data_IF_219090621890
#
_entry.id   IF_219090621890
#
_cell.length_a   1.000
_cell.length_b   1.000
_cell.length_c   1.000
_cell.angle_alpha   90.00
_cell.angle_beta   90.00
_cell.angle_gamma   90.00
#
_symmetry.space_group_name_H-M   'P 1'
#
loop_
_entity.id
_entity.type
_entity.pdbx_description
1 polymer ?
2 non-polymer ?
3 non-polymer ?
4 non-polymer ?
5 water ?
#
# COMPACT_ATOMS: atom_id res chain seq x y z
N UNK A 7 30.15 -10.02 -4.92
CA UNK A 7 30.45 -8.78 -4.22
C UNK A 7 29.94 -8.80 -2.78
N UNK A 8 28.80 -9.47 -2.57
CA UNK A 8 28.13 -9.46 -1.28
C UNK A 8 27.72 -10.88 -0.89
N UNK A 9 27.43 -11.04 0.41
CA UNK A 9 27.23 -12.37 0.99
C UNK A 9 25.80 -12.87 0.79
N UNK A 10 25.67 -14.20 0.68
CA UNK A 10 24.36 -14.83 0.68
C UNK A 10 23.70 -14.66 2.04
N UNK A 11 22.36 -14.54 2.04
CA UNK A 11 21.65 -14.11 3.23
C UNK A 11 20.44 -14.96 3.58
N UNK A 12 19.50 -15.11 2.65
CA UNK A 12 18.24 -15.79 2.90
C UNK A 12 17.91 -16.71 1.73
N UNK A 13 17.75 -17.99 2.02
CA UNK A 13 17.38 -18.95 0.98
C UNK A 13 15.87 -18.91 0.76
N UNK A 14 15.45 -18.92 -0.50
CA UNK A 14 14.06 -18.96 -0.89
C UNK A 14 13.89 -19.98 -2.01
N UNK A 15 12.64 -20.20 -2.43
CA UNK A 15 12.31 -21.15 -3.49
C UNK A 15 11.40 -20.44 -4.48
N UNK A 16 11.88 -20.25 -5.71
CA UNK A 16 11.09 -19.63 -6.76
C UNK A 16 10.61 -20.70 -7.73
N UNK A 17 9.38 -20.53 -8.23
CA UNK A 17 8.89 -21.45 -9.24
C UNK A 17 9.65 -21.24 -10.55
N UNK A 18 9.92 -22.34 -11.24
CA UNK A 18 10.64 -22.33 -12.51
C UNK A 18 11.68 -23.42 -12.54
N UNK A 19 12.25 -23.67 -13.73
CA UNK A 19 12.05 -22.89 -14.96
C UNK A 19 10.68 -23.07 -15.59
N UNK A 20 10.05 -24.22 -15.33
CA UNK A 20 8.74 -24.54 -15.85
C UNK A 20 7.71 -24.64 -14.75
N UNK A 21 6.48 -24.90 -15.17
CA UNK A 21 5.37 -24.94 -14.22
C UNK A 21 5.58 -26.06 -13.21
N UNK A 22 5.31 -25.76 -11.94
CA UNK A 22 5.26 -26.71 -10.83
C UNK A 22 6.62 -27.24 -10.40
N UNK A 23 7.71 -26.63 -10.85
CA UNK A 23 9.05 -26.91 -10.34
C UNK A 23 9.47 -25.76 -9.43
N UNK A 24 10.11 -26.08 -8.30
CA UNK A 24 10.66 -25.06 -7.42
C UNK A 24 12.18 -25.13 -7.48
N UNK A 25 12.83 -23.97 -7.61
CA UNK A 25 14.27 -23.88 -7.68
C UNK A 25 14.82 -23.02 -6.53
N UNK A 26 15.86 -23.48 -5.84
CA UNK A 26 16.41 -22.69 -4.74
C UNK A 26 17.21 -21.49 -5.24
N UNK A 27 17.05 -20.36 -4.54
CA UNK A 27 17.80 -19.15 -4.82
C UNK A 27 18.23 -18.56 -3.48
N UNK A 28 19.48 -18.13 -3.40
CA UNK A 28 19.93 -17.39 -2.22
C UNK A 28 19.77 -15.90 -2.49
N UNK A 29 18.90 -15.25 -1.73
CA UNK A 29 18.94 -13.79 -1.68
C UNK A 29 20.24 -13.37 -1.00
N UNK A 30 20.79 -12.25 -1.43
CA UNK A 30 22.02 -11.73 -0.86
C UNK A 30 21.71 -10.46 -0.08
N UNK A 31 22.72 -9.98 0.65
CA UNK A 31 22.53 -8.77 1.46
C UNK A 31 23.66 -7.80 1.20
N UNK A 32 23.33 -6.52 1.28
CA UNK A 32 24.33 -5.46 1.20
C UNK A 32 23.86 -4.28 2.03
N UNK A 33 24.82 -3.50 2.52
CA UNK A 33 24.48 -2.27 3.23
C UNK A 33 23.87 -1.27 2.26
N UNK A 34 22.95 -0.44 2.76
CA UNK A 34 22.34 0.57 1.91
C UNK A 34 21.96 1.79 2.75
N UNK A 35 21.62 2.89 2.05
CA UNK A 35 21.33 4.18 2.67
C UNK A 35 19.84 4.47 2.55
N UNK A 36 19.16 4.47 3.69
CA UNK A 36 17.74 4.81 3.74
C UNK A 36 17.56 6.10 4.52
N UNK A 37 16.35 6.64 4.48
CA UNK A 37 16.12 7.90 5.16
C UNK A 37 14.66 8.20 5.31
N UNK A 38 14.36 9.08 6.28
CA UNK A 38 12.99 9.53 6.44
C UNK A 38 12.56 10.40 5.26
N UNK A 39 13.51 11.11 4.68
CA UNK A 39 13.31 11.86 3.45
C UNK A 39 14.32 11.39 2.42
N UNK A 40 14.06 11.73 1.17
CA UNK A 40 14.99 11.39 0.08
C UNK A 40 16.34 12.06 0.31
N UNK A 41 16.35 13.31 0.74
CA UNK A 41 17.63 14.02 0.99
C UNK A 41 18.45 13.38 2.09
N UNK A 42 17.81 12.75 3.07
CA UNK A 42 18.51 12.11 4.20
C UNK A 42 19.12 10.76 3.81
N UNK A 43 18.94 10.28 2.60
CA UNK A 43 19.56 9.01 2.22
C UNK A 43 21.05 9.27 1.97
N UNK A 44 21.83 9.19 3.04
CA UNK A 44 23.25 9.57 3.00
C UNK A 44 24.13 8.37 3.31
N UNK A 45 24.25 8.03 4.58
CA UNK A 45 25.14 6.98 5.07
C UNK A 45 24.38 5.66 5.22
N UNK A 46 25.13 4.56 5.12
CA UNK A 46 24.50 3.26 5.23
C UNK A 46 23.93 3.07 6.63
N UNK A 47 22.65 2.68 6.69
CA UNK A 47 21.98 2.50 7.96
C UNK A 47 20.98 1.36 7.88
N UNK A 48 21.09 0.51 6.86
CA UNK A 48 20.17 -0.59 6.73
C UNK A 48 20.85 -1.69 5.93
N UNK A 49 20.27 -2.88 6.01
CA UNK A 49 20.71 -4.03 5.23
C UNK A 49 19.62 -4.36 4.22
N UNK A 50 19.98 -4.40 2.94
CA UNK A 50 19.02 -4.73 1.90
C UNK A 50 19.17 -6.19 1.49
N UNK A 51 18.05 -6.90 1.40
CA UNK A 51 18.02 -8.27 0.88
C UNK A 51 17.55 -8.21 -0.56
N UNK A 52 18.31 -8.83 -1.47
CA UNK A 52 18.02 -8.66 -2.88
C UNK A 52 18.26 -9.95 -3.64
N UNK A 53 17.63 -10.01 -4.81
CA UNK A 53 17.82 -11.09 -5.77
C UNK A 53 18.64 -10.54 -6.94
N UNK A 54 19.76 -11.20 -7.25
CA UNK A 54 20.56 -10.76 -8.38
C UNK A 54 19.80 -11.02 -9.68
N UNK A 55 19.91 -10.09 -10.62
CA UNK A 55 19.24 -10.19 -11.90
C UNK A 55 20.25 -9.86 -12.99
N UNK A 56 19.93 -10.26 -14.21
CA UNK A 56 20.81 -9.92 -15.32
C UNK A 56 20.83 -8.41 -15.51
N UNK A 57 21.93 -7.76 -15.12
CA UNK A 57 22.03 -6.33 -15.25
C UNK A 57 21.54 -5.52 -14.07
N UNK A 58 21.35 -6.14 -12.90
CA UNK A 58 21.01 -5.35 -11.74
C UNK A 58 20.71 -6.21 -10.53
N UNK A 59 19.99 -5.60 -9.59
CA UNK A 59 19.59 -6.26 -8.36
C UNK A 59 18.17 -5.84 -8.05
N UNK A 60 17.35 -6.79 -7.66
CA UNK A 60 15.98 -6.48 -7.26
C UNK A 60 15.90 -6.60 -5.73
N UNK A 61 15.68 -5.47 -5.07
CA UNK A 61 15.65 -5.45 -3.60
C UNK A 61 14.24 -5.80 -3.13
N UNK A 62 14.14 -6.73 -2.18
CA UNK A 62 12.86 -7.12 -1.62
C UNK A 62 12.54 -6.39 -0.31
N UNK A 63 13.53 -6.18 0.54
CA UNK A 63 13.25 -5.62 1.86
C UNK A 63 14.52 -5.06 2.45
N UNK A 64 14.36 -4.16 3.42
CA UNK A 64 15.45 -3.62 4.22
C UNK A 64 15.24 -3.98 5.69
N UNK A 65 16.34 -4.25 6.38
CA UNK A 65 16.34 -4.44 7.83
C UNK A 65 17.14 -3.30 8.47
N UNK A 66 16.58 -2.67 9.50
CA UNK A 66 17.24 -1.51 10.09
C UNK A 66 17.04 -1.53 11.61
N UNK A 67 17.95 -0.85 12.32
CA UNK A 67 17.70 -0.51 13.73
C UNK A 67 16.77 0.68 13.88
N UNK A 68 16.57 1.44 12.81
CA UNK A 68 15.89 2.73 12.86
C UNK A 68 14.43 2.63 12.46
N UNK A 69 13.59 3.42 13.12
CA UNK A 69 12.21 3.64 12.74
C UNK A 69 12.11 4.85 11.82
N UNK A 70 10.94 5.01 11.20
CA UNK A 70 10.52 6.20 10.45
C UNK A 70 11.24 6.34 9.12
N UNK A 71 11.93 5.31 8.64
CA UNK A 71 12.50 5.38 7.30
C UNK A 71 11.40 5.25 6.26
N UNK A 72 11.56 5.97 5.14
CA UNK A 72 10.55 5.98 4.09
C UNK A 72 11.13 5.76 2.70
N UNK A 73 12.42 5.99 2.51
CA UNK A 73 13.02 5.98 1.20
C UNK A 73 14.37 5.28 1.29
N UNK A 74 14.80 4.71 0.17
CA UNK A 74 16.17 4.25 0.03
C UNK A 74 16.71 4.77 -1.28
N UNK A 75 18.02 5.00 -1.33
CA UNK A 75 18.69 5.41 -2.57
C UNK A 75 19.69 4.32 -2.91
N UNK A 76 19.34 3.45 -3.87
CA UNK A 76 20.25 2.35 -4.15
C UNK A 76 21.28 2.76 -5.18
N UNK A 77 22.43 2.09 -5.19
CA UNK A 77 23.47 2.44 -6.17
C UNK A 77 22.98 2.25 -7.60
N UNK A 78 23.61 2.99 -8.51
CA UNK A 78 23.24 2.91 -9.93
C UNK A 78 23.36 1.49 -10.46
N UNK A 79 24.32 0.73 -9.92
CA UNK A 79 24.52 -0.64 -10.39
C UNK A 79 23.31 -1.52 -10.14
N UNK A 80 22.42 -1.15 -9.20
CA UNK A 80 21.22 -1.95 -9.00
C UNK A 80 20.29 -1.90 -10.20
N UNK A 81 20.38 -0.85 -11.01
CA UNK A 81 19.49 -0.70 -12.14
C UNK A 81 18.07 -0.28 -11.79
N UNK A 82 17.87 0.46 -10.70
CA UNK A 82 16.52 0.90 -10.38
C UNK A 82 16.00 1.86 -11.44
N UNK A 83 14.69 1.83 -11.67
CA UNK A 83 14.09 2.71 -12.65
C UNK A 83 13.82 4.11 -12.14
N UNK A 84 13.86 4.30 -10.81
CA UNK A 84 13.73 5.62 -10.21
C UNK A 84 14.88 5.83 -9.23
N UNK A 85 15.25 7.09 -9.05
CA UNK A 85 16.37 7.43 -8.17
C UNK A 85 16.12 6.91 -6.76
N UNK A 86 14.94 7.21 -6.21
CA UNK A 86 14.58 6.79 -4.87
C UNK A 86 13.54 5.68 -4.93
N UNK A 87 13.66 4.73 -4.01
CA UNK A 87 12.76 3.59 -3.90
C UNK A 87 11.98 3.74 -2.60
N UNK A 88 10.66 3.60 -2.66
CA UNK A 88 9.83 3.84 -1.49
C UNK A 88 9.67 2.57 -0.65
N UNK A 89 9.60 2.76 0.67
CA UNK A 89 9.46 1.67 1.64
C UNK A 89 8.04 1.63 2.19
N UNK A 90 7.60 0.42 2.57
CA UNK A 90 6.37 0.24 3.34
C UNK A 90 6.64 0.59 4.80
N UNK A 91 5.59 0.82 5.58
CA UNK A 91 5.76 0.95 7.04
C UNK A 91 6.42 -0.30 7.58
N UNK A 92 7.31 -0.16 8.57
CA UNK A 92 8.07 -1.32 9.03
C UNK A 92 7.27 -2.25 9.92
N UNK A 93 7.69 -3.51 9.92
CA UNK A 93 7.27 -4.52 10.88
C UNK A 93 8.32 -4.62 11.98
N UNK A 94 7.88 -4.61 13.23
CA UNK A 94 8.78 -4.72 14.37
C UNK A 94 8.95 -6.19 14.74
N UNK A 95 10.20 -6.62 14.94
CA UNK A 95 10.44 -7.96 15.47
C UNK A 95 11.70 -7.94 16.32
N UNK A 96 11.82 -8.94 17.19
CA UNK A 96 12.85 -8.97 18.23
C UNK A 96 13.80 -10.12 17.93
N UNK A 97 15.09 -9.81 17.82
CA UNK A 97 16.12 -10.82 17.67
C UNK A 97 16.76 -11.13 19.01
N UNK A 98 17.47 -12.25 19.05
CA UNK A 98 18.15 -12.73 20.24
C UNK A 98 19.65 -12.48 20.06
N UNK A 99 20.14 -11.41 20.66
CA UNK A 99 21.56 -11.10 20.58
C UNK A 99 22.32 -11.77 21.73
N UNK A 100 23.64 -11.86 21.62
CA UNK A 100 24.44 -12.20 22.81
C UNK A 100 24.28 -11.20 23.92
N UNK A 101 23.89 -9.96 23.60
CA UNK A 101 23.66 -8.89 24.57
C UNK A 101 22.24 -8.87 25.11
N UNK A 102 21.40 -9.83 24.72
CA UNK A 102 20.00 -9.85 25.12
C UNK A 102 19.07 -9.87 23.93
N UNK A 103 17.96 -9.17 24.02
CA UNK A 103 17.12 -8.96 22.83
C UNK A 103 17.42 -7.64 22.12
N UNK A 104 17.19 -7.59 20.81
CA UNK A 104 17.35 -6.35 20.04
C UNK A 104 16.15 -6.18 19.11
N UNK A 105 15.51 -5.02 19.17
CA UNK A 105 14.38 -4.74 18.30
C UNK A 105 14.88 -4.30 16.93
N UNK A 106 14.33 -4.91 15.89
CA UNK A 106 14.67 -4.61 14.50
C UNK A 106 13.42 -4.20 13.74
N UNK A 107 13.62 -3.47 12.65
CA UNK A 107 12.50 -3.01 11.83
C UNK A 107 12.71 -3.50 10.41
N UNK A 108 11.71 -4.23 9.90
CA UNK A 108 11.76 -4.84 8.57
C UNK A 108 10.87 -4.03 7.64
N UNK A 109 11.47 -3.44 6.60
CA UNK A 109 10.75 -2.60 5.66
C UNK A 109 10.69 -3.28 4.30
N UNK A 110 9.50 -3.71 3.91
CA UNK A 110 9.37 -4.21 2.54
C UNK A 110 9.39 -3.07 1.54
N UNK A 111 9.93 -3.34 0.35
CA UNK A 111 9.86 -2.40 -0.75
C UNK A 111 8.41 -2.31 -1.19
N UNK A 112 7.92 -1.08 -1.42
CA UNK A 112 6.53 -0.91 -1.80
C UNK A 112 6.20 -1.72 -3.05
N UNK A 113 5.05 -2.39 -3.02
CA UNK A 113 4.60 -3.18 -4.15
C UNK A 113 5.00 -4.64 -4.14
N UNK A 114 5.90 -5.06 -3.25
CA UNK A 114 6.27 -6.47 -3.22
C UNK A 114 5.03 -7.32 -3.00
N UNK A 115 4.89 -8.39 -3.78
CA UNK A 115 3.65 -9.16 -3.66
C UNK A 115 3.69 -10.06 -2.42
N UNK A 116 2.53 -10.61 -2.09
CA UNK A 116 2.38 -11.30 -0.82
C UNK A 116 3.18 -12.59 -0.76
N UNK A 117 3.26 -13.33 -1.88
CA UNK A 117 4.08 -14.54 -1.88
C UNK A 117 5.52 -14.21 -1.51
N UNK A 118 6.07 -13.17 -2.13
CA UNK A 118 7.48 -12.84 -1.91
C UNK A 118 7.71 -12.24 -0.53
N UNK A 119 6.76 -11.42 -0.05
CA UNK A 119 6.83 -10.98 1.35
C UNK A 119 6.89 -12.17 2.28
N UNK A 120 6.01 -13.14 2.05
CA UNK A 120 5.99 -14.31 2.91
C UNK A 120 7.28 -15.09 2.86
N UNK A 121 7.87 -15.22 1.67
CA UNK A 121 9.12 -15.97 1.57
C UNK A 121 10.22 -15.29 2.37
N UNK A 122 10.27 -13.96 2.33
CA UNK A 122 11.25 -13.25 3.16
C UNK A 122 10.98 -13.50 4.64
N UNK A 123 9.71 -13.42 5.05
CA UNK A 123 9.39 -13.59 6.46
C UNK A 123 9.72 -15.00 6.94
N UNK A 124 9.42 -16.02 6.14
CA UNK A 124 9.68 -17.39 6.56
C UNK A 124 11.16 -17.71 6.57
N UNK A 125 11.88 -17.24 5.54
CA UNK A 125 13.33 -17.47 5.51
C UNK A 125 14.03 -16.74 6.66
N UNK A 126 13.64 -15.49 6.92
CA UNK A 126 14.18 -14.75 8.05
C UNK A 126 13.91 -15.48 9.37
N UNK A 127 12.66 -15.92 9.57
CA UNK A 127 12.29 -16.58 10.81
C UNK A 127 13.11 -17.84 11.03
N UNK A 128 13.40 -18.57 9.96
CA UNK A 128 14.15 -19.82 10.06
C UNK A 128 15.64 -19.60 10.14
N UNK A 129 16.10 -18.45 9.69
CA UNK A 129 17.55 -18.17 9.59
C UNK A 129 18.09 -17.41 10.80
N UNK A 130 17.34 -16.47 11.36
CA UNK A 130 17.89 -15.68 12.49
C UNK A 130 17.35 -16.13 13.83
N UNK A 131 18.15 -15.97 14.89
CA UNK A 131 17.73 -16.34 16.26
C UNK A 131 16.70 -15.30 16.70
N UNK A 132 15.53 -15.76 17.10
CA UNK A 132 14.43 -14.84 17.32
C UNK A 132 13.99 -14.81 18.78
N UNK A 133 12.87 -14.14 19.00
CA UNK A 133 12.05 -14.25 20.20
C UNK A 133 10.88 -13.29 20.03
N UNK B 7 -15.55 -2.78 28.58
CA UNK B 7 -14.86 -1.49 28.46
C UNK B 7 -15.34 -0.70 27.25
N UNK B 8 -15.44 -1.38 26.10
CA UNK B 8 -15.92 -0.78 24.87
C UNK B 8 -16.99 -1.67 24.25
N UNK B 9 -17.80 -1.07 23.38
CA UNK B 9 -19.02 -1.70 22.88
C UNK B 9 -18.78 -2.46 21.58
N UNK B 10 -19.54 -3.54 21.39
CA UNK B 10 -19.49 -4.32 20.16
C UNK B 10 -20.07 -3.52 18.99
N UNK B 11 -19.51 -3.73 17.79
CA UNK B 11 -19.87 -2.88 16.68
C UNK B 11 -20.16 -3.65 15.40
N UNK B 12 -19.16 -4.32 14.86
CA UNK B 12 -19.24 -4.94 13.53
C UNK B 12 -18.94 -6.42 13.65
N UNK B 13 -19.90 -7.26 13.28
CA UNK B 13 -19.68 -8.70 13.28
C UNK B 13 -18.95 -9.11 12.01
N UNK B 14 -17.95 -9.98 12.16
CA UNK B 14 -17.23 -10.52 11.01
C UNK B 14 -17.10 -12.03 11.22
N UNK B 15 -16.57 -12.70 10.20
CA UNK B 15 -16.35 -14.15 10.22
C UNK B 15 -14.90 -14.42 9.85
N UNK B 16 -14.09 -14.82 10.83
CA UNK B 16 -12.70 -15.18 10.58
C UNK B 16 -12.57 -16.68 10.31
N UNK B 17 -11.60 -17.06 9.47
CA UNK B 17 -11.34 -18.47 9.25
C UNK B 17 -10.67 -19.07 10.47
N UNK B 18 -11.06 -20.29 10.80
CA UNK B 18 -10.51 -20.99 11.95
C UNK B 18 -11.58 -21.38 12.94
N UNK B 19 -11.18 -22.12 13.99
CA UNK B 19 -9.79 -22.49 14.24
C UNK B 19 -9.26 -23.58 13.30
N UNK B 20 -10.15 -24.40 12.73
CA UNK B 20 -9.73 -25.39 11.75
C UNK B 20 -9.83 -24.90 10.31
N UNK B 21 -9.27 -25.70 9.39
CA UNK B 21 -9.34 -25.37 7.97
C UNK B 21 -10.79 -25.33 7.53
N UNK B 22 -11.13 -24.33 6.71
CA UNK B 22 -12.46 -24.23 6.09
C UNK B 22 -13.58 -24.09 7.11
N UNK B 23 -13.26 -23.60 8.30
CA UNK B 23 -14.23 -23.23 9.31
C UNK B 23 -14.31 -21.73 9.40
N UNK B 24 -15.50 -21.20 9.70
CA UNK B 24 -15.64 -19.77 9.98
C UNK B 24 -16.12 -19.58 11.41
N UNK B 25 -15.51 -18.63 12.11
CA UNK B 25 -15.90 -18.29 13.47
C UNK B 25 -16.40 -16.85 13.55
N UNK B 26 -17.56 -16.61 14.13
CA UNK B 26 -18.05 -15.22 14.27
C UNK B 26 -17.30 -14.47 15.36
N UNK B 27 -16.92 -13.24 15.04
CA UNK B 27 -16.24 -12.36 15.99
C UNK B 27 -16.89 -10.99 15.91
N UNK B 28 -17.16 -10.40 17.07
CA UNK B 28 -17.63 -9.02 17.11
C UNK B 28 -16.41 -8.11 17.24
N UNK B 29 -16.13 -7.33 16.20
CA UNK B 29 -15.20 -6.22 16.35
C UNK B 29 -15.80 -5.22 17.33
N UNK B 30 -14.95 -4.63 18.14
CA UNK B 30 -15.41 -3.61 19.08
C UNK B 30 -15.01 -2.24 18.55
N UNK B 31 -15.59 -1.20 19.13
CA UNK B 31 -15.31 0.15 18.69
C UNK B 31 -14.94 1.02 19.87
N UNK B 32 -14.02 1.95 19.65
CA UNK B 32 -13.61 2.87 20.68
C UNK B 32 -13.36 4.24 20.06
N UNK B 33 -13.66 5.29 20.83
CA UNK B 33 -13.26 6.64 20.42
C UNK B 33 -11.74 6.74 20.44
N UNK B 34 -11.17 7.47 19.47
CA UNK B 34 -9.73 7.67 19.48
C UNK B 34 -9.38 9.02 18.86
N UNK B 35 -8.14 9.42 19.08
CA UNK B 35 -7.62 10.69 18.58
C UNK B 35 -6.78 10.43 17.34
N UNK B 36 -7.14 11.09 16.24
CA UNK B 36 -6.41 10.97 14.99
C UNK B 36 -5.99 12.35 14.51
N UNK B 37 -5.11 12.38 13.51
CA UNK B 37 -4.58 13.66 13.08
C UNK B 37 -3.69 13.52 11.86
N UNK B 38 -3.19 14.67 11.38
CA UNK B 38 -2.32 14.64 10.21
C UNK B 38 -0.91 14.16 10.54
N UNK B 39 -0.54 14.19 11.82
CA UNK B 39 0.74 13.65 12.26
C UNK B 39 0.55 13.12 13.68
N UNK B 40 1.57 12.42 14.18
CA UNK B 40 1.45 11.79 15.49
C UNK B 40 1.11 12.82 16.57
N UNK B 41 1.83 13.96 16.61
CA UNK B 41 1.58 14.93 17.66
C UNK B 41 0.27 15.70 17.48
N UNK B 42 -0.38 15.58 16.32
CA UNK B 42 -1.68 16.20 16.13
C UNK B 42 -2.80 15.34 16.68
N UNK B 43 -2.49 14.14 17.17
CA UNK B 43 -3.47 13.25 17.75
C UNK B 43 -3.69 13.68 19.20
N UNK B 44 -4.69 14.53 19.40
CA UNK B 44 -4.96 15.07 20.73
C UNK B 44 -6.38 14.75 21.17
N UNK B 45 -7.37 15.43 20.64
CA UNK B 45 -8.75 15.20 21.03
C UNK B 45 -9.36 14.05 20.23
N UNK B 46 -10.29 13.33 20.87
CA UNK B 46 -10.98 12.25 20.19
C UNK B 46 -11.80 12.83 19.04
N UNK B 47 -11.61 12.26 17.86
CA UNK B 47 -12.30 12.76 16.66
C UNK B 47 -12.56 11.64 15.68
N UNK B 48 -12.43 10.39 16.09
CA UNK B 48 -12.67 9.26 15.21
C UNK B 48 -13.17 8.09 16.05
N UNK B 49 -13.68 7.08 15.35
CA UNK B 49 -14.10 5.82 15.95
C UNK B 49 -13.29 4.70 15.32
N UNK B 50 -12.64 3.89 16.15
CA UNK B 50 -11.79 2.82 15.66
C UNK B 50 -12.45 1.46 15.89
N UNK B 51 -12.37 0.59 14.88
CA UNK B 51 -12.85 -0.80 14.98
C UNK B 51 -11.66 -1.73 15.16
N UNK B 52 -11.74 -2.62 16.17
CA UNK B 52 -10.58 -3.43 16.50
C UNK B 52 -11.00 -4.81 16.94
N UNK B 53 -10.05 -5.74 16.82
CA UNK B 53 -10.18 -7.10 17.30
C UNK B 53 -9.28 -7.28 18.51
N UNK B 54 -9.72 -8.07 19.46
CA UNK B 54 -8.96 -8.34 20.67
C UNK B 54 -8.54 -9.80 20.68
N UNK B 55 -7.25 -10.04 20.91
CA UNK B 55 -6.73 -11.38 21.19
C UNK B 55 -5.95 -11.30 22.50
N UNK B 56 -5.34 -12.43 22.88
CA UNK B 56 -4.66 -12.47 24.16
C UNK B 56 -3.59 -11.38 24.24
N UNK B 57 -2.81 -11.21 23.17
CA UNK B 57 -1.71 -10.27 23.17
C UNK B 57 -2.12 -8.81 23.13
N UNK B 58 -3.38 -8.50 22.87
CA UNK B 58 -3.83 -7.13 22.86
C UNK B 58 -4.78 -6.86 21.72
N UNK B 59 -4.85 -5.60 21.32
CA UNK B 59 -5.80 -5.13 20.32
C UNK B 59 -5.13 -4.98 18.96
N UNK B 60 -5.88 -5.34 17.90
CA UNK B 60 -5.47 -5.14 16.52
C UNK B 60 -6.51 -4.25 15.86
N UNK B 61 -6.10 -3.05 15.42
CA UNK B 61 -7.05 -2.09 14.85
C UNK B 61 -7.18 -2.35 13.35
N UNK B 62 -8.41 -2.37 12.84
CA UNK B 62 -8.65 -2.60 11.42
C UNK B 62 -8.94 -1.32 10.65
N UNK B 63 -9.73 -0.41 11.23
CA UNK B 63 -10.20 0.73 10.47
C UNK B 63 -10.71 1.81 11.42
N UNK B 64 -10.76 3.03 10.91
CA UNK B 64 -11.30 4.19 11.62
C UNK B 64 -12.41 4.83 10.80
N UNK B 65 -13.39 5.40 11.50
CA UNK B 65 -14.42 6.23 10.88
C UNK B 65 -14.27 7.65 11.43
N UNK B 66 -14.40 8.66 10.57
CA UNK B 66 -14.37 10.03 11.09
C UNK B 66 -15.17 10.95 10.17
N UNK B 67 -15.59 12.09 10.74
CA UNK B 67 -16.14 13.19 9.94
C UNK B 67 -15.08 13.89 9.11
N UNK B 68 -13.81 13.75 9.48
CA UNK B 68 -12.70 14.49 8.89
C UNK B 68 -12.02 13.67 7.81
N UNK B 69 -11.54 14.35 6.76
CA UNK B 69 -10.98 13.63 5.63
C UNK B 69 -9.47 13.78 5.49
N UNK B 70 -8.79 14.49 6.39
CA UNK B 70 -7.36 14.72 6.23
C UNK B 70 -6.50 13.90 7.20
N UNK B 71 -7.06 12.86 7.82
CA UNK B 71 -6.31 12.13 8.83
C UNK B 71 -5.26 11.22 8.20
N UNK B 72 -4.16 11.05 8.93
CA UNK B 72 -3.09 10.15 8.51
C UNK B 72 -2.57 9.25 9.63
N UNK B 73 -2.78 9.61 10.89
CA UNK B 73 -2.26 8.87 12.04
C UNK B 73 -3.36 8.75 13.08
N UNK B 74 -3.34 7.67 13.86
CA UNK B 74 -4.23 7.54 15.00
C UNK B 74 -3.43 7.08 16.21
N UNK B 75 -3.86 7.53 17.39
CA UNK B 75 -3.21 7.24 18.65
C UNK B 75 -4.07 6.28 19.48
N UNK B 76 -3.44 5.25 20.05
CA UNK B 76 -4.13 4.25 20.88
C UNK B 76 -3.34 3.94 22.14
N UNK B 77 -4.02 3.59 23.22
CA UNK B 77 -3.31 3.09 24.41
C UNK B 77 -2.67 1.73 24.11
N UNK B 78 -1.51 1.52 24.73
CA UNK B 78 -0.81 0.25 24.59
C UNK B 78 -1.49 -0.83 25.43
N UNK B 79 -1.20 -2.08 25.09
CA UNK B 79 -1.63 -3.22 25.87
C UNK B 79 -1.28 -3.04 27.34
N UNK B 80 -2.31 -2.98 28.20
CA UNK B 80 -2.11 -2.94 29.64
C UNK B 80 -1.52 -1.59 30.09
N UNK B 81 -2.13 -0.50 29.61
CA UNK B 81 -1.75 0.85 30.02
C UNK B 81 -0.27 1.15 30.03
N UNK B 82 0.50 0.48 29.18
CA UNK B 82 1.96 0.59 29.17
C UNK B 82 2.46 1.58 28.11
N UNK B 83 1.72 2.66 27.87
CA UNK B 83 2.18 3.65 26.92
C UNK B 83 1.25 3.88 25.74
N UNK B 84 1.79 4.41 24.64
CA UNK B 84 1.00 4.84 23.50
C UNK B 84 1.47 4.13 22.24
N UNK B 85 0.53 3.85 21.34
CA UNK B 85 0.79 3.29 20.02
C UNK B 85 0.28 4.27 18.98
N UNK B 86 1.03 4.41 17.87
CA UNK B 86 0.57 5.19 16.73
C UNK B 86 0.44 4.27 15.53
N UNK B 87 -0.69 4.37 14.83
CA UNK B 87 -0.94 3.55 13.65
C UNK B 87 -1.18 4.45 12.45
N UNK B 88 -0.53 4.14 11.34
CA UNK B 88 -0.68 4.91 10.11
C UNK B 88 -1.92 4.48 9.35
N UNK B 89 -2.56 5.44 8.68
CA UNK B 89 -3.81 5.23 7.97
C UNK B 89 -3.62 5.32 6.46
N UNK B 90 -4.44 4.56 5.74
CA UNK B 90 -4.58 4.73 4.30
C UNK B 90 -5.41 5.98 4.00
N UNK B 91 -5.32 6.52 2.79
CA UNK B 91 -6.23 7.59 2.41
C UNK B 91 -7.66 7.11 2.52
N UNK B 92 -8.60 8.00 2.82
CA UNK B 92 -9.97 7.58 3.14
C UNK B 92 -10.83 7.37 1.91
N UNK B 93 -11.91 6.63 2.12
CA UNK B 93 -13.03 6.57 1.19
C UNK B 93 -14.23 7.24 1.83
N UNK B 94 -15.00 7.95 1.00
CA UNK B 94 -16.17 8.69 1.47
C UNK B 94 -17.43 7.84 1.32
N UNK B 95 -18.31 7.91 2.32
CA UNK B 95 -19.65 7.34 2.17
C UNK B 95 -20.62 8.16 3.01
N UNK B 96 -21.91 7.98 2.75
CA UNK B 96 -22.94 8.80 3.38
C UNK B 96 -23.87 7.92 4.19
N UNK B 97 -24.08 8.28 5.46
CA UNK B 97 -25.03 7.60 6.33
C UNK B 97 -26.32 8.41 6.45
N UNK B 98 -27.37 7.72 6.90
CA UNK B 98 -28.67 8.33 7.14
C UNK B 98 -28.88 8.46 8.64
N UNK B 99 -29.10 9.69 9.12
CA UNK B 99 -29.24 9.97 10.54
C UNK B 99 -30.49 10.79 10.82
N UNK B 100 -30.90 10.89 12.09
CA UNK B 100 -32.07 11.72 12.43
C UNK B 100 -31.88 13.18 12.07
N UNK B 101 -30.64 13.64 11.85
CA UNK B 101 -30.35 15.00 11.44
C UNK B 101 -30.18 15.15 9.94
N UNK B 102 -30.43 14.09 9.19
CA UNK B 102 -30.24 14.09 7.76
C UNK B 102 -29.02 13.28 7.39
N UNK B 103 -28.64 13.33 6.11
CA UNK B 103 -27.46 12.58 5.67
C UNK B 103 -26.20 13.13 6.32
N UNK B 104 -25.27 12.23 6.63
CA UNK B 104 -24.01 12.60 7.26
C UNK B 104 -22.88 11.96 6.47
N UNK B 105 -21.93 12.77 6.04
CA UNK B 105 -20.78 12.29 5.28
C UNK B 105 -19.75 11.74 6.26
N UNK B 106 -19.25 10.54 5.98
CA UNK B 106 -18.23 9.89 6.79
C UNK B 106 -17.06 9.50 5.91
N UNK B 107 -15.89 9.36 6.54
CA UNK B 107 -14.70 8.89 5.86
C UNK B 107 -14.18 7.64 6.57
N UNK B 108 -13.99 6.58 5.78
CA UNK B 108 -13.49 5.31 6.28
C UNK B 108 -12.01 5.18 5.95
N UNK B 109 -11.20 4.93 6.97
CA UNK B 109 -9.76 4.80 6.82
C UNK B 109 -9.35 3.39 7.24
N UNK B 110 -8.72 2.65 6.33
CA UNK B 110 -8.14 1.39 6.76
C UNK B 110 -6.75 1.62 7.34
N UNK B 111 -6.35 0.77 8.28
CA UNK B 111 -5.00 0.81 8.80
C UNK B 111 -4.04 0.31 7.72
N UNK B 112 -2.90 0.98 7.57
CA UNK B 112 -1.92 0.51 6.61
C UNK B 112 -1.50 -0.93 6.96
N UNK B 113 -1.46 -1.78 5.94
CA UNK B 113 -1.13 -3.17 6.16
C UNK B 113 -2.29 -4.08 6.49
N UNK B 114 -3.53 -3.64 6.25
CA UNK B 114 -4.69 -4.53 6.35
C UNK B 114 -4.89 -5.19 5.00
N UNK B 115 -5.09 -6.52 5.00
CA UNK B 115 -5.23 -7.20 3.72
C UNK B 115 -6.64 -6.98 3.17
N UNK B 116 -6.83 -7.40 1.92
CA UNK B 116 -8.08 -7.07 1.23
C UNK B 116 -9.25 -7.88 1.75
N UNK B 117 -9.01 -9.14 2.16
CA UNK B 117 -10.08 -9.91 2.77
C UNK B 117 -10.65 -9.18 3.96
N UNK B 118 -9.77 -8.69 4.84
CA UNK B 118 -10.26 -8.01 6.05
C UNK B 118 -10.86 -6.65 5.73
N UNK B 119 -10.31 -5.91 4.77
CA UNK B 119 -10.94 -4.69 4.30
C UNK B 119 -12.37 -4.97 3.85
N UNK B 120 -12.54 -6.03 3.05
CA UNK B 120 -13.86 -6.39 2.58
C UNK B 120 -14.80 -6.73 3.72
N UNK B 121 -14.31 -7.46 4.73
CA UNK B 121 -15.20 -7.80 5.83
C UNK B 121 -15.68 -6.55 6.56
N UNK B 122 -14.80 -5.55 6.73
CA UNK B 122 -15.22 -4.29 7.34
C UNK B 122 -16.26 -3.60 6.48
N UNK B 123 -16.02 -3.53 5.17
CA UNK B 123 -16.95 -2.86 4.27
C UNK B 123 -18.32 -3.53 4.29
N UNK B 124 -18.34 -4.86 4.21
CA UNK B 124 -19.62 -5.56 4.18
C UNK B 124 -20.36 -5.48 5.49
N UNK B 125 -19.63 -5.59 6.61
CA UNK B 125 -20.32 -5.55 7.88
C UNK B 125 -20.81 -4.14 8.17
N UNK B 126 -20.03 -3.14 7.78
CA UNK B 126 -20.51 -1.76 7.87
C UNK B 126 -21.76 -1.53 7.02
N UNK B 127 -21.73 -1.99 5.76
CA UNK B 127 -22.87 -1.78 4.86
C UNK B 127 -24.14 -2.39 5.42
N UNK B 128 -24.02 -3.54 6.10
CA UNK B 128 -25.16 -4.26 6.62
C UNK B 128 -25.62 -3.76 7.98
N UNK B 129 -24.75 -3.06 8.71
CA UNK B 129 -25.00 -2.64 10.09
C UNK B 129 -25.49 -1.20 10.21
N UNK B 130 -24.89 -0.27 9.48
CA UNK B 130 -25.26 1.14 9.55
C UNK B 130 -26.26 1.46 8.45
N UNK B 131 -27.17 2.40 8.72
CA UNK B 131 -28.12 2.77 7.69
C UNK B 131 -27.46 3.77 6.75
N UNK B 132 -27.47 3.44 5.46
CA UNK B 132 -26.78 4.21 4.45
C UNK B 132 -27.76 5.07 3.67
N UNK B 133 -27.28 6.21 3.19
CA UNK B 133 -28.10 7.07 2.33
C UNK B 133 -28.23 6.47 0.94
N UNK C 11 -6.19 5.39 -26.44
CA UNK C 11 -6.94 4.58 -25.47
C UNK C 11 -6.27 3.22 -25.28
N UNK C 12 -6.53 2.59 -24.15
CA UNK C 12 -6.01 1.26 -23.85
C UNK C 12 -7.19 0.30 -23.72
N UNK C 13 -7.23 -0.71 -24.57
CA UNK C 13 -8.28 -1.71 -24.50
C UNK C 13 -7.99 -2.73 -23.41
N UNK C 14 -9.02 -3.07 -22.63
CA UNK C 14 -8.92 -4.07 -21.58
C UNK C 14 -10.14 -4.98 -21.67
N UNK C 15 -10.15 -6.04 -20.85
CA UNK C 15 -11.25 -7.00 -20.82
C UNK C 15 -11.73 -7.11 -19.38
N UNK C 16 -12.96 -6.65 -19.13
CA UNK C 16 -13.57 -6.78 -17.81
C UNK C 16 -14.51 -7.98 -17.79
N UNK C 17 -14.55 -8.68 -16.66
CA UNK C 17 -15.49 -9.78 -16.50
C UNK C 17 -16.90 -9.24 -16.33
N UNK C 18 -17.86 -9.91 -16.95
CA UNK C 18 -19.24 -9.49 -16.84
C UNK C 18 -19.85 -9.39 -18.23
N UNK C 19 -21.18 -9.19 -18.29
CA UNK C 19 -22.04 -9.02 -17.12
C UNK C 19 -22.36 -10.29 -16.31
N UNK C 20 -22.23 -11.47 -16.93
CA UNK C 20 -22.36 -12.71 -16.21
C UNK C 20 -20.99 -13.30 -15.82
N UNK C 21 -21.04 -14.32 -14.97
CA UNK C 21 -19.81 -15.00 -14.58
C UNK C 21 -19.09 -15.56 -15.79
N UNK C 22 -17.77 -15.39 -15.82
CA UNK C 22 -16.90 -16.06 -16.79
C UNK C 22 -17.18 -15.63 -18.22
N UNK C 23 -17.69 -14.43 -18.39
CA UNK C 23 -17.78 -13.76 -19.68
C UNK C 23 -16.85 -12.55 -19.63
N UNK C 24 -16.16 -12.28 -20.73
CA UNK C 24 -15.25 -11.15 -20.83
C UNK C 24 -15.79 -10.15 -21.85
N UNK C 25 -15.82 -8.88 -21.46
CA UNK C 25 -16.35 -7.80 -22.30
C UNK C 25 -15.26 -6.78 -22.56
N UNK C 26 -15.00 -6.41 -23.82
CA UNK C 26 -13.95 -5.43 -24.09
C UNK C 26 -14.39 -4.01 -23.72
N UNK C 27 -13.47 -3.26 -23.15
CA UNK C 27 -13.73 -1.89 -22.75
C UNK C 27 -12.50 -1.04 -23.09
N UNK C 28 -12.73 0.15 -23.61
CA UNK C 28 -11.65 1.07 -23.94
C UNK C 28 -11.43 2.01 -22.75
N UNK C 29 -10.23 1.99 -22.18
CA UNK C 29 -9.86 3.01 -21.21
C UNK C 29 -9.51 4.30 -21.95
N UNK C 30 -10.12 5.41 -21.55
CA UNK C 30 -9.88 6.69 -22.18
C UNK C 30 -8.88 7.51 -21.37
N UNK C 31 -8.39 8.60 -21.97
CA UNK C 31 -7.38 9.43 -21.32
C UNK C 31 -7.85 10.87 -21.17
N UNK C 32 -7.42 11.50 -20.08
CA UNK C 32 -7.65 12.93 -19.87
C UNK C 32 -6.38 13.54 -19.27
N UNK C 33 -6.18 14.82 -19.53
CA UNK C 33 -5.07 15.52 -18.90
C UNK C 33 -5.32 15.64 -17.41
N UNK C 34 -4.22 15.68 -16.65
CA UNK C 34 -4.28 15.57 -15.20
C UNK C 34 -3.19 16.43 -14.59
N UNK C 35 -3.52 17.20 -13.55
CA UNK C 35 -2.53 17.91 -12.75
C UNK C 35 -2.13 17.06 -11.54
N UNK C 36 -0.87 16.64 -11.51
CA UNK C 36 -0.33 15.82 -10.44
C UNK C 36 0.85 16.55 -9.81
N UNK C 37 1.34 16.03 -8.68
CA UNK C 37 2.41 16.75 -8.00
C UNK C 37 3.00 15.91 -6.88
N UNK C 38 4.12 16.42 -6.36
CA UNK C 38 4.74 15.78 -5.19
C UNK C 38 3.86 15.88 -3.97
N UNK C 39 3.06 16.94 -3.87
CA UNK C 39 2.08 17.15 -2.82
C UNK C 39 0.77 17.57 -3.45
N UNK C 40 -0.31 17.52 -2.67
CA UNK C 40 -1.60 17.98 -3.19
C UNK C 40 -1.53 19.43 -3.61
N UNK C 41 -0.88 20.26 -2.79
CA UNK C 41 -0.81 21.69 -3.11
C UNK C 41 -0.04 21.96 -4.40
N UNK C 42 0.84 21.06 -4.82
CA UNK C 42 1.60 21.22 -6.05
C UNK C 42 0.85 20.73 -7.29
N UNK C 43 -0.39 20.29 -7.13
CA UNK C 43 -1.20 19.87 -8.29
C UNK C 43 -1.83 21.10 -8.94
N UNK C 44 -0.99 21.83 -9.67
CA UNK C 44 -1.36 23.14 -10.20
C UNK C 44 -1.49 23.21 -11.71
N UNK C 45 -0.82 22.32 -12.46
CA UNK C 45 -0.73 22.41 -13.90
C UNK C 45 -0.77 21.02 -14.49
N UNK C 46 -1.42 20.86 -15.65
CA UNK C 46 -1.48 19.54 -16.27
C UNK C 46 -0.07 19.06 -16.59
N UNK C 47 0.29 17.87 -16.07
CA UNK C 47 1.60 17.31 -16.33
C UNK C 47 1.57 15.78 -16.43
N UNK C 48 0.38 15.19 -16.63
CA UNK C 48 0.25 13.75 -16.72
C UNK C 48 -0.99 13.45 -17.54
N UNK C 49 -1.08 12.20 -18.00
CA UNK C 49 -2.26 11.69 -18.66
C UNK C 49 -2.87 10.63 -17.76
N UNK C 50 -4.16 10.78 -17.46
CA UNK C 50 -4.87 9.82 -16.62
C UNK C 50 -5.72 8.89 -17.48
N UNK C 51 -5.57 7.58 -17.28
CA UNK C 51 -6.37 6.60 -17.98
C UNK C 51 -7.52 6.16 -17.08
N UNK C 52 -8.75 6.18 -17.60
CA UNK C 52 -9.91 5.93 -16.76
C UNK C 52 -10.90 5.04 -17.46
N UNK C 53 -11.74 4.41 -16.62
CA UNK C 53 -12.89 3.63 -17.05
C UNK C 53 -14.14 4.47 -16.81
N UNK C 54 -14.95 4.63 -17.84
CA UNK C 54 -16.20 5.37 -17.69
C UNK C 54 -17.18 4.51 -16.88
N UNK C 55 -17.82 5.13 -15.91
CA UNK C 55 -18.77 4.46 -15.03
C UNK C 55 -20.10 5.19 -15.10
N UNK C 56 -21.15 4.50 -14.65
CA UNK C 56 -22.43 5.18 -14.52
C UNK C 56 -22.27 6.31 -13.51
N UNK C 57 -22.38 7.55 -13.96
CA UNK C 57 -22.20 8.69 -13.07
C UNK C 57 -20.78 9.20 -12.92
N UNK C 58 -19.81 8.65 -13.64
CA UNK C 58 -18.48 9.23 -13.51
C UNK C 58 -17.35 8.56 -14.26
N UNK C 59 -16.15 8.67 -13.69
CA UNK C 59 -14.92 8.11 -14.25
C UNK C 59 -14.08 7.56 -13.13
N UNK C 60 -13.56 6.36 -13.30
CA UNK C 60 -12.67 5.77 -12.33
C UNK C 60 -11.27 5.73 -12.94
N UNK C 61 -10.34 6.46 -12.35
CA UNK C 61 -8.98 6.51 -12.89
C UNK C 61 -8.20 5.31 -12.38
N UNK C 62 -7.51 4.62 -13.29
CA UNK C 62 -6.64 3.50 -12.94
C UNK C 62 -5.17 3.88 -12.83
N UNK C 63 -4.68 4.78 -13.69
CA UNK C 63 -3.25 4.98 -13.80
C UNK C 63 -2.96 6.31 -14.46
N UNK C 64 -1.76 6.83 -14.18
CA UNK C 64 -1.24 8.03 -14.82
C UNK C 64 0.05 7.71 -15.56
N UNK C 65 0.27 8.38 -16.68
CA UNK C 65 1.56 8.41 -17.36
C UNK C 65 2.12 9.83 -17.29
N UNK C 66 3.42 9.94 -17.01
CA UNK C 66 4.04 11.25 -16.97
C UNK C 66 5.52 11.15 -17.37
N UNK C 67 6.07 12.28 -17.77
CA UNK C 67 7.52 12.40 -17.94
C UNK C 67 8.24 12.55 -16.62
N UNK C 68 7.51 12.88 -15.55
CA UNK C 68 8.09 13.15 -14.23
C UNK C 68 8.07 11.90 -13.37
N UNK C 69 9.11 11.70 -12.56
CA UNK C 69 9.20 10.52 -11.71
C UNK C 69 8.93 10.80 -10.24
N UNK C 70 8.57 12.03 -9.87
CA UNK C 70 8.43 12.37 -8.46
C UNK C 70 6.99 12.65 -8.03
N UNK C 71 6.00 12.22 -8.80
CA UNK C 71 4.62 12.51 -8.46
C UNK C 71 4.11 11.59 -7.36
N UNK C 72 3.22 12.14 -6.51
CA UNK C 72 2.60 11.37 -5.45
C UNK C 72 1.09 11.56 -5.35
N UNK C 73 0.55 12.68 -5.83
CA UNK C 73 -0.86 12.99 -5.72
C UNK C 73 -1.36 13.48 -7.06
N UNK C 74 -2.65 13.26 -7.31
CA UNK C 74 -3.30 13.71 -8.54
C UNK C 74 -4.62 14.35 -8.20
N UNK C 75 -4.97 15.40 -8.94
CA UNK C 75 -6.23 16.10 -8.76
C UNK C 75 -7.19 15.66 -9.86
N UNK C 76 -8.35 15.13 -9.47
CA UNK C 76 -9.33 14.73 -10.47
C UNK C 76 -10.55 15.64 -10.42
N UNK C 77 -11.30 15.75 -11.50
CA UNK C 77 -12.53 16.54 -11.47
C UNK C 77 -13.61 15.92 -10.59
N UNK C 78 -14.35 16.77 -9.87
CA UNK C 78 -15.46 16.24 -9.10
C UNK C 78 -16.55 15.62 -9.97
N UNK C 79 -16.67 16.04 -11.23
CA UNK C 79 -17.57 15.40 -12.17
C UNK C 79 -17.21 13.95 -12.49
N UNK C 80 -16.06 13.48 -12.02
CA UNK C 80 -15.75 12.05 -12.06
C UNK C 80 -16.62 11.24 -11.10
N UNK C 81 -17.36 11.89 -10.21
CA UNK C 81 -18.04 11.16 -9.14
C UNK C 81 -17.09 10.74 -8.03
N UNK C 82 -16.01 11.47 -7.84
CA UNK C 82 -15.02 11.18 -6.80
C UNK C 82 -15.55 11.47 -5.40
N UNK C 83 -14.93 10.82 -4.43
CA UNK C 83 -15.20 11.07 -3.02
C UNK C 83 -14.28 12.12 -2.43
N UNK C 84 -13.10 12.30 -3.05
CA UNK C 84 -12.15 13.33 -2.65
C UNK C 84 -11.52 13.94 -3.89
N UNK C 85 -11.13 15.21 -3.78
CA UNK C 85 -10.50 15.92 -4.90
C UNK C 85 -9.23 15.21 -5.32
N UNK C 86 -8.41 14.79 -4.35
CA UNK C 86 -7.10 14.24 -4.62
C UNK C 86 -7.08 12.74 -4.41
N UNK C 87 -6.31 12.05 -5.25
CA UNK C 87 -6.06 10.62 -5.16
C UNK C 87 -4.56 10.41 -5.08
N UNK C 88 -4.14 9.55 -4.15
CA UNK C 88 -2.72 9.27 -4.00
C UNK C 88 -2.27 8.26 -5.06
N UNK C 89 -0.99 8.35 -5.43
CA UNK C 89 -0.40 7.46 -6.41
C UNK C 89 0.55 6.46 -5.76
N UNK C 90 0.67 5.28 -6.39
CA UNK C 90 1.73 4.35 -6.04
C UNK C 90 3.06 4.86 -6.59
N UNK C 91 4.18 4.39 -6.06
CA UNK C 91 5.47 4.73 -6.66
C UNK C 91 5.51 4.35 -8.12
N UNK C 92 6.16 5.16 -8.96
CA UNK C 92 6.11 4.91 -10.41
C UNK C 92 7.06 3.83 -10.84
N UNK C 93 6.78 3.29 -12.03
CA UNK C 93 7.66 2.38 -12.74
C UNK C 93 8.11 3.06 -14.03
N UNK C 94 9.39 2.91 -14.37
CA UNK C 94 9.96 3.47 -15.60
C UNK C 94 9.74 2.54 -16.79
N UNK C 95 9.38 3.11 -17.94
CA UNK C 95 9.40 2.34 -19.18
C UNK C 95 9.84 3.27 -20.30
N UNK C 96 10.40 2.68 -21.36
CA UNK C 96 10.99 3.44 -22.44
C UNK C 96 10.21 3.15 -23.72
N UNK C 97 9.67 4.20 -24.33
CA UNK C 97 8.96 4.07 -25.60
C UNK C 97 9.91 4.30 -26.75
N UNK C 98 9.63 3.64 -27.87
CA UNK C 98 10.41 3.78 -29.09
C UNK C 98 9.63 4.70 -30.03
N UNK C 99 10.09 5.94 -30.18
CA UNK C 99 9.45 6.92 -31.01
C UNK C 99 10.34 7.31 -32.18
N UNK C 100 9.76 7.85 -33.25
CA UNK C 100 10.61 8.31 -34.38
C UNK C 100 11.67 9.30 -33.95
N UNK C 101 11.36 10.20 -33.03
CA UNK C 101 12.34 11.14 -32.49
C UNK C 101 13.28 10.50 -31.47
N UNK C 102 13.30 9.16 -31.39
CA UNK C 102 14.17 8.46 -30.48
C UNK C 102 13.43 7.89 -29.28
N UNK C 103 14.15 7.17 -28.41
CA UNK C 103 13.51 6.63 -27.21
C UNK C 103 13.12 7.76 -26.26
N UNK C 104 11.99 7.58 -25.57
CA UNK C 104 11.55 8.55 -24.59
C UNK C 104 11.18 7.81 -23.30
N UNK C 105 11.69 8.32 -22.19
CA UNK C 105 11.47 7.71 -20.89
C UNK C 105 10.16 8.24 -20.29
N UNK C 106 9.32 7.31 -19.84
CA UNK C 106 8.04 7.64 -19.21
C UNK C 106 7.95 6.94 -17.87
N UNK C 107 7.02 7.41 -17.03
CA UNK C 107 6.77 6.80 -15.72
C UNK C 107 5.29 6.47 -15.61
N UNK C 108 4.99 5.25 -15.19
CA UNK C 108 3.64 4.76 -15.02
C UNK C 108 3.30 4.71 -13.53
N UNK C 109 2.19 5.35 -13.15
CA UNK C 109 1.74 5.40 -11.76
C UNK C 109 0.36 4.77 -11.64
N UNK C 110 0.23 3.74 -10.81
CA UNK C 110 -1.12 3.27 -10.49
C UNK C 110 -1.71 4.12 -9.38
N UNK C 111 -3.04 4.27 -9.41
CA UNK C 111 -3.69 4.90 -8.27
C UNK C 111 -3.54 4.00 -7.06
N UNK C 112 -3.42 4.63 -5.89
CA UNK C 112 -3.17 3.88 -4.66
C UNK C 112 -4.28 2.87 -4.42
N UNK C 113 -3.89 1.62 -4.21
CA UNK C 113 -4.83 0.57 -3.90
C UNK C 113 -5.46 -0.14 -5.10
N UNK C 114 -5.10 0.23 -6.33
CA UNK C 114 -5.63 -0.48 -7.48
C UNK C 114 -5.32 -1.96 -7.34
N UNK C 115 -6.30 -2.82 -7.64
CA UNK C 115 -6.00 -4.23 -7.39
C UNK C 115 -5.07 -4.78 -8.48
N UNK C 116 -4.48 -5.93 -8.20
CA UNK C 116 -3.40 -6.41 -9.07
C UNK C 116 -3.91 -6.85 -10.42
N UNK C 117 -5.12 -7.40 -10.50
CA UNK C 117 -5.67 -7.75 -11.81
C UNK C 117 -5.71 -6.52 -12.70
N UNK C 118 -6.19 -5.40 -12.17
CA UNK C 118 -6.35 -4.21 -12.99
C UNK C 118 -5.00 -3.55 -13.31
N UNK C 119 -4.06 -3.59 -12.37
CA UNK C 119 -2.69 -3.16 -12.69
C UNK C 119 -2.15 -3.96 -13.86
N UNK C 120 -2.32 -5.28 -13.80
CA UNK C 120 -1.84 -6.11 -14.89
C UNK C 120 -2.49 -5.76 -16.22
N UNK C 121 -3.80 -5.52 -16.22
CA UNK C 121 -4.46 -5.19 -17.48
C UNK C 121 -3.89 -3.92 -18.10
N UNK C 122 -3.59 -2.92 -17.28
CA UNK C 122 -2.97 -1.70 -17.81
C UNK C 122 -1.59 -2.02 -18.38
N UNK C 123 -0.79 -2.80 -17.65
CA UNK C 123 0.55 -3.13 -18.13
C UNK C 123 0.51 -3.91 -19.45
N UNK C 124 -0.38 -4.90 -19.53
CA UNK C 124 -0.44 -5.69 -20.75
C UNK C 124 -0.98 -4.90 -21.93
N UNK C 125 -2.03 -4.11 -21.70
CA UNK C 125 -2.56 -3.26 -22.76
C UNK C 125 -1.50 -2.26 -23.24
N UNK C 126 -0.81 -1.61 -22.30
CA UNK C 126 0.27 -0.70 -22.67
C UNK C 126 1.33 -1.39 -23.50
N UNK C 127 1.78 -2.57 -23.06
CA UNK C 127 2.84 -3.29 -23.76
C UNK C 127 2.44 -3.62 -25.20
N UNK C 128 1.17 -3.96 -25.41
CA UNK C 128 0.70 -4.35 -26.73
C UNK C 128 0.29 -3.17 -27.59
N UNK C 129 0.04 -2.01 -26.99
CA UNK C 129 -0.46 -0.85 -27.71
C UNK C 129 0.64 0.10 -28.13
N UNK C 130 1.67 0.26 -27.30
CA UNK C 130 2.72 1.25 -27.50
C UNK C 130 3.98 0.54 -27.94
N UNK C 131 4.72 1.18 -28.85
CA UNK C 131 6.03 0.66 -29.27
C UNK C 131 7.03 0.90 -28.15
N UNK C 132 7.48 -0.17 -27.52
CA UNK C 132 8.34 -0.10 -26.34
C UNK C 132 9.71 -0.67 -26.64
N UNK C 133 10.59 -0.58 -25.64
CA UNK C 133 11.93 -1.15 -25.72
C UNK C 133 12.54 -1.27 -24.31
X LIG D 1 28.24 -4.90 2.33
X LIG D 1 28.52 -6.17 1.67
X LIG D 1 29.47 -4.31 2.84
X LIG D 1 27.32 -5.15 3.45
X LIG D 1 27.61 -3.99 1.38
X LIG E 1 12.47 -10.67 -7.69
X LIG E 1 12.70 -10.09 -9.08
X LIG E 1 13.78 -10.18 -9.96
X LIG E 1 12.19 -8.97 -10.91
X LIG E 1 11.70 -9.35 -9.66
X LIG E 1 10.20 -9.62 -7.63
X LIG E 1 11.01 -10.93 -5.70
X LIG E 1 9.38 -8.27 -9.60
X LIG E 1 13.43 -9.49 -11.06
X LIG E 1 10.43 -9.07 -8.97
X LIG E 1 11.24 -10.40 -7.03
X LIG E 1 9.20 -9.43 -7.03
X LIG E 1 13.33 -11.32 -7.18
X LIG E 1 14.71 -10.70 -9.79
X LIG E 1 11.67 -8.36 -11.64
X LIG E 1 11.96 -10.97 -5.16
X LIG E 1 10.60 -11.93 -5.78
X LIG E 1 10.32 -10.30 -5.17
X LIG E 1 9.81 -7.36 -9.98
X LIG E 1 8.62 -8.04 -8.87
X LIG E 1 8.94 -8.83 -10.41
X LIG F 1 9.36 -12.60 -9.14
X LIG F 1 10.71 -12.89 -9.79
X LIG F 1 11.85 -13.60 -9.39
X LIG F 1 12.25 -12.80 -11.42
X LIG F 1 10.97 -12.40 -11.05
X LIG F 1 8.65 -11.33 -11.12
X LIG F 1 7.08 -11.53 -9.23
X LIG F 1 10.22 -11.08 -13.07
X LIG F 1 12.76 -13.52 -10.39
X LIG F 1 9.94 -11.59 -11.74
X LIG F 1 8.37 -11.83 -9.82
X LIG F 1 7.84 -10.68 -11.69
X LIG F 1 9.11 -13.02 -8.05
X LIG F 1 11.98 -14.11 -8.44
X LIG F 1 12.76 -12.57 -12.35
X LIG F 1 7.24 -11.11 -8.24
X LIG F 1 6.50 -12.43 -9.15
X LIG F 1 6.56 -10.80 -9.84
X LIG F 1 11.15 -10.51 -13.05
X LIG F 1 9.42 -10.43 -13.38
X LIG F 1 10.32 -11.90 -13.77
X LIG G 1 -15.54 4.80 24.00
X LIG G 1 -15.84 5.12 22.61
X LIG G 1 -14.09 4.88 24.21
X LIG G 1 -16.21 5.75 24.88
X LIG G 1 -16.00 3.45 24.29
X LIG H 1 -6.76 -9.28 13.41
X LIG H 1 -5.54 -9.78 14.16
X LIG H 1 -5.33 -10.19 15.49
X LIG H 1 -3.39 -10.41 14.42
X LIG H 1 -4.33 -9.93 13.49
X LIG H 1 -5.38 -9.10 11.35
X LIG H 1 -7.78 -8.48 11.30
X LIG H 1 -2.95 -9.72 11.36
X LIG H 1 -4.03 -10.56 15.60
X LIG H 1 -4.22 -9.59 12.07
X LIG H 1 -6.63 -8.96 12.04
X LIG H 1 -5.32 -8.82 10.20
X LIG H 1 -7.80 -9.15 13.95
X LIG H 1 -6.08 -10.20 16.27
X LIG H 1 -2.36 -10.62 14.23
X LIG H 1 -8.39 -7.85 11.95
X LIG H 1 -8.37 -9.31 10.95
X LIG H 1 -7.45 -7.89 10.45
X LIG H 1 -2.17 -9.24 11.91
X LIG H 1 -3.04 -9.28 10.38
X LIG H 1 -2.72 -10.77 11.24
X LIG I 1 -6.15 -12.38 10.82
X LIG I 1 -6.42 -12.74 12.28
X LIG I 1 -7.58 -12.72 13.06
X LIG I 1 -5.93 -13.42 14.35
X LIG I 1 -5.40 -13.18 13.08
X LIG I 1 -3.77 -12.98 11.13
X LIG I 1 -4.56 -12.16 8.90
X LIG I 1 -2.96 -13.78 13.38
X LIG I 1 -7.24 -13.14 14.30
X LIG I 1 -4.02 -13.30 12.53
X LIG I 1 -4.83 -12.51 10.30
X LIG I 1 -2.68 -13.07 10.70
X LIG I 1 -7.03 -11.99 10.12
X LIG I 1 -8.57 -12.42 12.72
X LIG I 1 -5.38 -13.78 15.22
X LIG I 1 -4.84 -11.13 8.73
X LIG I 1 -5.12 -12.83 8.26
X LIG I 1 -3.50 -12.28 8.71
X LIG I 1 -3.01 -13.27 14.35
X LIG I 1 -1.99 -13.56 12.93
X LIG I 1 -3.05 -14.84 13.53
X LIG J 1 -12.47 15.82 -20.60
X LIG J 1 -11.83 14.70 -21.29
X LIG J 1 -12.06 15.82 -19.20
X LIG J 1 -13.92 15.68 -20.70
X LIG J 1 -12.09 17.08 -21.23
X LIG K 1 -8.07 -8.34 -6.02
X LIG K 1 -6.72 -8.39 -6.72
X LIG K 1 -8.10 -8.75 -4.56
X LIG K 1 -5.65 -8.16 -6.08
X LIG K 1 -6.68 -8.64 -7.97
X LIG K 1 -7.34 -9.68 -4.15
X LIG K 1 -8.92 -8.19 -3.76
X LIG K 1 -8.75 -8.99 -6.56
X LIG K 1 -8.43 -7.32 -6.09
X LIG L 1 -12.86 0.40 -12.35
X LIG L 1 -14.02 0.83 -11.45
X LIG L 1 -15.24 1.43 -11.74
X LIG L 1 -15.10 1.15 -9.54
X LIG L 1 -13.91 0.65 -10.11
X LIG L 1 -11.62 -0.36 -10.36
X LIG L 1 -10.65 -0.59 -12.65
X LIG L 1 -12.60 -0.14 -8.05
X LIG L 1 -15.86 1.60 -10.55
X LIG L 1 -12.71 0.05 -9.49
X LIG L 1 -11.73 -0.16 -11.77
X LIG L 1 -10.63 -0.86 -9.90
X LIG L 1 -12.91 0.54 -13.53
X LIG L 1 -15.63 1.71 -12.71
X LIG L 1 -15.36 1.17 -8.49
X LIG L 1 -10.62 0.06 -13.52
X LIG L 1 -10.83 -1.61 -12.97
X LIG L 1 -9.71 -0.54 -12.13
X LIG L 1 -12.90 0.78 -7.55
X LIG L 1 -11.59 -0.38 -7.80
X LIG L 1 -13.26 -0.94 -7.74
X LIG M 1 -13.52 -3.16 -11.08
X LIG M 1 -14.69 -2.53 -11.81
X LIG M 1 -14.92 -2.25 -13.16
X LIG M 1 -16.71 -1.58 -12.02
X LIG M 1 -15.80 -2.11 -11.10
X LIG M 1 -14.71 -2.88 -8.93
X LIG M 1 -12.45 -3.91 -8.94
X LIG M 1 -16.98 -1.85 -8.85
X LIG M 1 -16.14 -1.69 -13.25
X LIG M 1 -15.82 -2.28 -9.62
X LIG M 1 -13.56 -3.31 -9.66
X LIG M 1 -14.73 -3.02 -7.76
X LIG M 1 -12.56 -3.53 -11.67
X LIG M 1 -14.25 -2.46 -13.98
X LIG M 1 -17.68 -1.16 -11.79
X LIG M 1 -11.53 -3.41 -9.23
X LIG M 1 -12.39 -4.96 -9.18
X LIG M 1 -12.60 -3.77 -7.88
X LIG M 1 -17.21 -0.83 -9.08
X LIG M 1 -16.74 -1.94 -7.78
X LIG M 1 -17.82 -2.49 -9.07
#
# INVERSE_FOLDING_TARGET
MAHHHHHHSAALEVLFQGPGNNELSPVALRQMSCAAGTTQTACTDDNALAYYNTTKGGRFVLALLSDLQDLKWARFPKSDGTGTIYTELEPPCRFVTDTPKGPKVKYLYFIKGLNNLNRGMVLGSLAATVRLQ
MAHHHHHHSAALEVLFQGPGNNELSPVALRQMSCAAGTTQTACTDDNALAYYNTTKGGRFVLALLSDLQDLKWARFPKSDGTGTIYTELEPPCRFVTDTPKGPKVKYLYFIKGLNNLNRGMVLGSLAATVRLQ
MAHHHHHHSAALEVLFQGPGNNELSPVALRQMSCAAGTTQTACTDDNALAYYNTTKGGRFVLALLSDLQDLKWARFPKSDGTGTIYTELEPPCRFVTDTPKGPKVKYLYFIKGLNNLNRGMVLGSLAATVRLQ
SO4 S O1 O2 O3 O4
X0Y C01 C02 C03 C05 C06 C08 C10 C12 N04 N07 N09 O11 O13 H031 H051 H102 H101 H103 H121 H122 H123
X0Y C01 C02 C03 C05 C06 C08 C10 C12 N04 N07 N09 O11 O13 H031 H051 H102 H101 H103 H121 H122 H123
SO4 S O1 O2 O3 O4
X0Y C01 C02 C03 C05 C06 C08 C10 C12 N04 N07 N09 O11 O13 H031 H051 H102 H101 H103 H121 H122 H123
X0Y C01 C02 C03 C05 C06 C08 C10 C12 N04 N07 N09 O11 O13 H031 H051 H102 H101 H103 H121 H122 H123
SO4 S O1 O2 O3 O4
MLI C1 C2 C3 O6 O7 O8 O9 H11 H12
X0Y C01 C02 C03 C05 C06 C08 C10 C12 N04 N07 N09 O11 O13 H031 H051 H102 H101 H103 H121 H122 H123
X0Y C01 C02 C03 C05 C06 C08 C10 C12 N04 N07 N09 O11 O13 H031 H051 H102 H101 H103 H121 H122 H123
#
